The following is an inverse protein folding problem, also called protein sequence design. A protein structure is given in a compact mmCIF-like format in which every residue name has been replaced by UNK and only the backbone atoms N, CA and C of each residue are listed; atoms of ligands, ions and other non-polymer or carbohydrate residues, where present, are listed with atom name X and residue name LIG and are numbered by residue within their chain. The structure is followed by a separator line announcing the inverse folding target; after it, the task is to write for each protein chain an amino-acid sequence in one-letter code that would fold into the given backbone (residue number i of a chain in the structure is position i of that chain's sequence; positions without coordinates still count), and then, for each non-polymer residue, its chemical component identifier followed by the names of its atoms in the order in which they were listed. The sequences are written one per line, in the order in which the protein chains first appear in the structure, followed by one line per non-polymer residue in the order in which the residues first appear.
data_IF_461147483421
#
_entry.id   IF_461147483421
#
_cell.length_a   1.000
_cell.length_b   1.000
_cell.length_c   1.000
_cell.angle_alpha   90.00
_cell.angle_beta   90.00
_cell.angle_gamma   90.00
#
_symmetry.space_group_name_H-M   'P 1'
#
loop_
_entity.id
_entity.type
_entity.pdbx_description
1 polymer ?
#
# COMPACT_ATOMS: atom_id res chain seq x y z
N UNK A 1 42.05 -25.56 3.31
CA UNK A 1 40.73 -24.81 2.10
C UNK A 1 39.42 -25.17 3.29
N UNK A 2 38.77 -24.55 3.54
CA UNK A 2 37.94 -24.39 3.99
C UNK A 2 36.64 -23.97 3.82
N UNK A 3 35.75 -24.76 2.84
CA UNK A 3 34.60 -24.25 1.91
C UNK A 3 33.60 -23.52 2.59
N UNK A 4 33.04 -22.14 2.66
CA UNK A 4 32.22 -21.16 3.31
C UNK A 4 31.22 -21.92 2.60
N UNK A 5 30.15 -22.84 3.19
CA UNK A 5 28.86 -22.51 2.86
C UNK A 5 28.18 -21.39 2.93
N UNK A 6 27.67 -20.81 2.33
CA UNK A 6 26.08 -20.10 2.33
C UNK A 6 25.13 -20.67 2.44
N UNK A 7 24.64 -20.06 3.56
CA UNK A 7 23.05 -21.02 4.29
C UNK A 7 21.88 -20.76 3.26
N UNK A 8 21.78 -21.99 2.76
CA UNK A 8 20.36 -22.06 1.57
C UNK A 8 18.97 -21.57 2.57
N UNK A 9 18.59 -20.94 2.27
CA UNK A 9 16.84 -19.91 2.49
C UNK A 9 16.69 -21.13 1.81
N UNK A 10 15.67 -21.67 2.55
CA UNK A 10 14.55 -22.99 1.76
C UNK A 10 13.39 -21.92 0.85
N UNK A 11 13.64 -22.62 -0.26
CA UNK A 11 12.40 -21.91 -1.34
C UNK A 11 11.37 -22.25 -0.90
N UNK A 12 10.48 -21.62 0.12
CA UNK A 12 9.13 -21.45 -0.03
C UNK A 12 8.83 -20.57 -0.73
N UNK A 13 8.28 -21.07 -1.94
CA UNK A 13 7.69 -20.08 -3.13
C UNK A 13 6.05 -20.02 -2.52
N UNK A 14 5.17 -18.67 -2.82
CA UNK A 14 3.96 -18.03 -2.40
C UNK A 14 3.26 -18.87 -3.18
N UNK A 15 4.07 -19.43 -3.77
CA UNK A 15 2.96 -20.78 -4.80
C UNK A 15 2.38 -22.24 -4.21
N UNK A 16 3.30 -22.42 -2.78
CA UNK A 16 2.37 -23.77 -2.07
C UNK A 16 1.42 -23.10 -1.25
N UNK A 17 1.58 -22.24 -0.67
CA UNK A 17 0.45 -21.97 -0.13
C UNK A 17 -1.40 -21.53 -0.22
N UNK A 18 -1.28 -21.02 -1.65
CA UNK A 18 -2.78 -21.01 -2.47
C UNK A 18 -3.13 -21.84 -2.66
N UNK A 19 -2.82 -23.42 -2.87
CA UNK A 19 -3.21 -24.49 -3.11
C UNK A 19 -4.34 -25.22 -1.97
N UNK A 20 -3.81 -24.49 -0.86
CA UNK A 20 -4.27 -25.49 0.38
C UNK A 20 -5.94 -24.79 0.66
N UNK A 21 -6.51 -23.53 -0.06
CA UNK A 21 -7.50 -22.62 0.73
C UNK A 21 -8.99 -22.54 0.34
N UNK A 22 -8.97 -23.24 -1.15
CA UNK A 22 -10.25 -23.70 -1.30
C UNK A 22 -11.19 -24.81 -1.55
N UNK A 23 -11.94 -25.36 0.08
CA UNK A 23 -13.07 -25.73 0.07
C UNK A 23 -13.38 -25.36 1.66
N UNK A 24 -14.24 -24.25 1.60
CA UNK A 24 -15.53 -24.66 2.58
C UNK A 24 -16.42 -23.60 2.51
N UNK A 25 -17.82 -23.77 2.12
CA UNK A 25 -18.85 -22.90 3.00
C UNK A 25 -19.67 -21.91 2.82
N UNK A 26 -20.39 -21.60 1.27
CA UNK A 26 -21.58 -21.44 1.10
C UNK A 26 -22.48 -21.52 2.63
N UNK A 27 -23.43 -20.58 2.72
CA UNK A 27 -24.42 -21.04 3.40
C UNK A 27 -25.56 -19.23 3.38
N UNK A 28 -26.40 -19.42 2.84
CA UNK A 28 -27.30 -18.84 2.63
C UNK A 28 -28.27 -18.15 3.64
N UNK A 29 -28.31 -17.11 4.03
CA UNK A 29 -29.61 -16.55 4.57
C UNK A 29 -30.51 -15.21 4.39
N UNK A 30 -31.97 -15.37 3.76
CA UNK A 30 -32.65 -14.30 3.16
C UNK A 30 -33.53 -14.48 4.28
N UNK A 31 -34.39 -12.84 4.17
CA UNK A 31 -35.71 -12.46 4.72
C UNK A 31 -35.76 -12.05 5.44
N UNK A 32 -36.17 -10.43 5.82
CA UNK A 32 -37.72 -10.31 5.32
C UNK A 32 -37.23 -8.65 5.36
N UNK A 33 -37.91 -7.89 4.71
CA UNK A 33 -38.57 -6.80 4.94
C UNK A 33 -39.69 -6.10 6.17
N UNK A 34 -40.02 -4.89 6.01
CA UNK A 34 -41.01 -3.56 6.93
C UNK A 34 -40.90 -3.07 7.04
N UNK A 35 -41.50 -1.99 6.08
CA UNK A 35 -41.82 -0.79 6.17
C UNK A 35 -42.06 0.34 7.28
N UNK A 36 -41.26 1.42 6.61
CA UNK A 36 -42.46 2.83 6.57
C UNK A 36 -42.62 3.45 7.20
N UNK A 37 -42.41 4.54 7.43
CA UNK A 37 -43.47 5.66 8.47
C UNK A 37 -42.37 7.68 8.06
N UNK A 38 -43.18 8.12 7.45
CA UNK A 38 -42.97 9.76 6.99
C UNK A 38 -43.33 11.15 8.05
N UNK A 39 -42.64 11.89 7.83
CA UNK A 39 -43.00 13.19 7.45
C UNK A 39 -42.55 13.69 9.39
N UNK A 40 -42.57 14.77 9.61
CA UNK A 40 -42.71 16.36 8.62
C UNK A 40 -41.79 17.41 9.32
N UNK A 41 -41.09 18.59 8.85
CA UNK A 41 -40.80 19.87 9.04
C UNK A 41 -41.74 20.31 9.32
N UNK A 42 -41.96 21.67 9.48
CA UNK A 42 -40.38 22.45 10.19
C UNK A 42 -40.57 23.85 11.73
N UNK A 43 -39.96 24.45 12.13
CA UNK A 43 -40.19 25.97 12.42
C UNK A 43 -39.03 26.80 12.97
N UNK A 44 -38.84 27.45 11.84
CA UNK A 44 -38.59 28.73 12.22
C UNK A 44 -37.46 29.43 13.40
N UNK A 45 -36.94 30.43 13.56
CA UNK A 45 -35.51 31.00 14.18
C UNK A 45 -36.70 31.95 15.31
N UNK A 46 -35.92 32.55 16.25
CA UNK A 46 -35.66 34.16 16.03
C UNK A 46 -34.11 34.42 16.69
N UNK A 47 -33.67 35.30 15.92
CA UNK A 47 -32.36 36.29 16.75
C UNK A 47 -32.72 37.00 17.97
N UNK A 48 -32.07 36.10 18.70
CA UNK A 48 -31.85 37.78 20.31
C UNK A 48 -30.51 38.09 20.11
N UNK A 49 -29.93 39.63 20.19
CA UNK A 49 -28.70 39.88 20.44
C UNK A 49 -27.71 39.51 21.68
N UNK A 50 -26.33 39.83 21.26
CA UNK A 50 -25.46 39.91 22.40
C UNK A 50 -25.34 41.21 23.23
N UNK A 51 -25.25 41.31 24.21
CA UNK A 51 -24.24 42.30 25.67
C UNK A 51 -22.58 41.60 25.12
N UNK A 52 -21.79 43.24 24.99
CA UNK A 52 -20.39 43.17 25.35
C UNK A 52 -20.60 42.70 26.32
N UNK A 53 -19.09 41.93 27.22
CA UNK A 53 -18.41 42.04 28.47
C UNK A 53 -17.46 42.14 28.20
N UNK A 54 -16.37 43.04 28.97
CA UNK A 54 -15.22 43.48 29.08
C UNK A 54 -14.23 42.13 29.59
N UNK A 55 -13.32 42.06 28.96
CA UNK A 55 -12.33 40.77 28.81
C UNK A 55 -11.43 41.47 30.30
N UNK A 56 -11.91 40.11 31.23
CA UNK A 56 -10.82 40.34 32.35
C UNK A 56 -9.27 39.15 32.43
N UNK A 57 -8.47 39.19 31.93
CA UNK A 57 -7.31 38.77 31.96
C UNK A 57 -7.43 37.95 32.89
N UNK A 58 -7.48 36.53 32.85
CA UNK A 58 -7.36 35.44 33.97
C UNK A 58 -5.80 34.63 33.74
N UNK A 59 -5.25 34.67 35.21
CA UNK A 59 -3.90 34.10 34.82
C UNK A 59 -3.90 32.76 34.23
N UNK A 60 -2.40 33.09 33.07
CA UNK A 60 -2.43 31.82 32.48
C UNK A 60 -2.04 30.69 33.35
N UNK A 61 -3.16 29.66 33.36
CA UNK A 61 -2.71 28.68 34.03
C UNK A 61 -1.73 27.47 33.46
N UNK A 62 -0.60 27.47 33.84
CA UNK A 62 0.72 26.43 32.95
C UNK A 62 0.08 25.22 33.23
N UNK A 63 -0.57 24.52 31.79
CA UNK A 63 -1.17 23.47 31.82
C UNK A 63 0.14 21.96 32.19
N UNK A 64 -0.24 21.94 33.20
CA UNK A 64 0.85 20.42 33.68
C UNK A 64 0.60 19.61 31.93
N UNK A 65 2.05 19.34 31.87
CA UNK A 65 2.01 18.17 30.41
C UNK A 65 0.66 16.77 31.28
N UNK A 66 0.30 16.44 30.22
CA UNK A 66 -0.91 15.44 30.19
C UNK A 66 0.04 14.03 30.57
N UNK A 67 -0.11 12.95 31.39
CA UNK A 67 0.69 11.95 31.82
C UNK A 67 0.39 11.35 30.21
N UNK A 68 1.85 11.00 29.83
CA UNK A 68 1.59 9.91 28.28
C UNK A 68 0.53 8.52 28.57
N UNK A 69 0.13 7.68 27.90
CA UNK A 69 -0.74 7.07 28.32
C UNK A 69 0.17 5.68 28.37
N UNK A 70 -0.07 4.61 29.08
CA UNK A 70 0.74 3.54 29.67
C UNK A 70 0.56 3.14 27.81
N UNK A 71 1.93 2.02 27.91
CA UNK A 71 1.72 0.51 27.23
C UNK A 71 0.55 -0.35 27.17
N UNK A 72 -0.17 -0.72 26.44
CA UNK A 72 -1.15 -2.23 26.56
C UNK A 72 -0.24 -3.58 26.27
N UNK A 73 -0.18 -4.34 27.39
CA UNK A 73 0.08 -5.33 27.11
C UNK A 73 -0.10 -6.32 26.06
N UNK A 74 -0.86 -5.77 25.10
CA UNK A 74 -1.33 -6.27 23.99
C UNK A 74 -2.04 -5.46 22.81
N UNK A 75 -1.12 -5.91 21.61
CA UNK A 75 -1.57 -4.69 20.37
C UNK A 75 -2.08 -5.74 19.01
N UNK A 76 -3.43 -5.65 18.49
CA UNK A 76 -3.43 -6.47 17.11
C UNK A 76 -3.27 -5.64 16.00
N UNK A 77 -2.01 -5.93 14.72
CA UNK A 77 -2.09 -5.79 13.91
C UNK A 77 -2.43 -6.95 12.64
N UNK A 78 -3.40 -6.33 11.52
CA UNK A 78 -3.72 -6.58 10.48
C UNK A 78 -2.71 -6.46 9.63
N UNK A 79 -2.20 -7.37 8.80
CA UNK A 79 -1.20 -6.80 7.58
C UNK A 79 -1.08 -7.78 6.32
N UNK A 80 -0.63 -7.45 5.41
CA UNK A 80 -0.70 -8.31 4.41
C UNK A 80 0.71 -9.26 4.57
N UNK A 81 0.48 -10.71 3.64
CA UNK A 81 1.18 -11.88 3.89
C UNK A 81 3.08 -11.39 3.53
N UNK A 82 3.50 -11.96 4.15
CA UNK A 82 5.05 -11.33 3.93
C UNK A 82 5.52 -9.99 4.42
N UNK A 83 5.08 -9.31 5.04
CA UNK A 83 5.59 -7.64 5.38
C UNK A 83 6.17 -7.45 6.29
N UNK A 84 6.17 -8.66 7.25
CA UNK A 84 7.47 -8.47 8.52
C UNK A 84 8.43 -9.58 8.65
N UNK A 85 9.57 -9.37 8.87
CA UNK A 85 10.75 -10.10 8.97
C UNK A 85 10.32 -10.75 9.85
N UNK A 86 10.90 -12.63 9.22
CA UNK A 86 11.06 -13.65 10.28
C UNK A 86 12.11 -14.10 10.89
N UNK A 87 11.98 -14.29 12.09
CA UNK A 87 13.19 -14.67 12.73
C UNK A 87 14.05 -15.58 12.28
N UNK A 88 15.14 -15.81 11.71
CA UNK A 88 15.65 -16.83 10.38
C UNK A 88 16.52 -17.97 11.77
N UNK A 89 16.47 -17.60 13.25
CA UNK A 89 16.39 -19.34 14.06
C UNK A 89 14.74 -19.67 14.45
N UNK A 90 13.59 -18.91 14.10
CA UNK A 90 12.51 -19.56 14.70
C UNK A 90 11.53 -18.62 13.46
N UNK A 91 11.60 -19.70 12.30
CA UNK A 91 10.16 -18.92 11.44
C UNK A 91 8.98 -18.81 11.72
N UNK A 92 8.51 -19.07 12.89
CA UNK A 92 7.01 -19.03 13.36
C UNK A 92 7.20 -17.81 14.22
N UNK A 93 8.16 -17.01 14.26
CA UNK A 93 8.20 -15.43 15.09
C UNK A 93 8.64 -14.22 13.55
N UNK A 94 8.59 -13.47 14.06
CA UNK A 94 8.82 -12.13 13.71
C UNK A 94 9.96 -11.66 14.45
N UNK A 95 10.73 -11.05 13.88
CA UNK A 95 12.32 -10.92 14.91
C UNK A 95 11.56 -9.25 15.40
N UNK A 96 11.23 -8.77 14.48
CA UNK A 96 10.95 -6.74 14.94
C UNK A 96 9.79 -6.64 16.55
N UNK A 97 8.77 -7.80 15.99
CA UNK A 97 7.68 -7.79 16.97
C UNK A 97 8.39 -8.90 18.46
N UNK A 98 9.44 -9.38 17.84
CA UNK A 98 10.03 -9.74 19.29
C UNK A 98 10.86 -8.95 19.99
N UNK A 99 11.13 -8.06 19.25
CA UNK A 99 11.94 -6.88 19.82
C UNK A 99 10.89 -5.70 20.79
N UNK A 100 10.67 -5.40 19.86
CA UNK A 100 9.44 -4.55 20.46
C UNK A 100 8.87 -4.87 21.36
N UNK A 101 8.64 -6.82 21.89
CA UNK A 101 8.14 -7.09 22.83
C UNK A 101 9.08 -7.28 24.20
N UNK A 102 10.45 -7.06 23.71
CA UNK A 102 11.72 -7.17 24.58
C UNK A 102 11.72 -5.64 25.00
N UNK A 103 11.54 -4.47 24.20
CA UNK A 103 11.75 -3.21 24.74
C UNK A 103 10.28 -2.89 25.95
N UNK A 104 9.52 -3.08 24.74
CA UNK A 104 8.12 -2.28 25.58
C UNK A 104 7.32 -3.44 26.62
N UNK A 105 7.49 -4.80 26.80
CA UNK A 105 6.48 -5.43 27.39
C UNK A 105 5.35 -5.40 27.20
N UNK A 106 4.84 -5.25 25.12
CA UNK A 106 3.25 -5.22 24.84
C UNK A 106 3.94 -6.61 23.98
N UNK A 107 3.20 -7.73 23.67
CA UNK A 107 2.67 -8.47 22.77
C UNK A 107 2.42 -8.46 21.70
N UNK A 108 2.32 -8.39 20.34
CA UNK A 108 1.82 -8.00 19.00
C UNK A 108 1.06 -8.74 18.58
N UNK A 109 0.18 -9.17 18.75
CA UNK A 109 -1.01 -9.99 17.75
C UNK A 109 -0.87 -9.73 16.27
N UNK A 110 0.10 -10.04 15.45
CA UNK A 110 0.31 -10.31 14.48
C UNK A 110 -0.35 -10.96 13.31
N UNK A 111 -1.20 -10.90 12.44
CA UNK A 111 -1.73 -10.94 11.87
C UNK A 111 -1.45 -10.95 10.20
N UNK A 112 -1.55 -11.72 9.53
CA UNK A 112 -1.38 -11.52 7.60
C UNK A 112 -2.86 -12.18 7.22
N UNK A 113 -3.42 -11.32 7.22
CA UNK A 113 -5.40 -11.55 6.99
C UNK A 113 -5.57 -10.64 6.02
N UNK A 114 -4.93 -9.65 5.08
CA UNK A 114 -4.79 -8.75 4.20
C UNK A 114 -4.35 -9.36 2.95
N UNK A 115 -5.85 -9.83 1.89
CA UNK A 115 -5.11 -10.01 0.82
C UNK A 115 -5.61 -9.28 -0.45
N UNK A 116 -7.09 -8.45 0.22
CA UNK A 116 -7.67 -7.29 -0.58
C UNK A 116 -7.91 -6.09 0.38
N UNK A 117 -7.94 -4.70 0.20
CA UNK A 117 -8.13 -3.69 0.48
C UNK A 117 -10.07 -3.41 0.99
N UNK A 118 -10.54 -3.77 -0.28
CA UNK A 118 -12.17 -3.95 -0.58
C UNK A 118 -12.84 -5.03 0.45
N UNK A 119 -11.90 -5.93 0.33
CA UNK A 119 -12.43 -7.63 1.16
C UNK A 119 -12.20 -6.96 2.58
N UNK A 120 -10.97 -6.39 3.09
CA UNK A 120 -11.00 -6.56 4.30
C UNK A 120 -11.58 -5.36 5.08
N UNK A 121 -11.34 -4.41 4.79
CA UNK A 121 -12.22 -3.11 5.37
C UNK A 121 -13.59 -3.71 4.89
N UNK A 122 -14.32 -4.28 4.48
CA UNK A 122 -15.62 -4.75 4.15
C UNK A 122 -16.25 -5.34 5.46
N UNK A 123 -15.30 -6.34 5.99
CA UNK A 123 -14.95 -7.39 6.64
C UNK A 123 -15.09 -5.98 8.23
N UNK A 124 -14.56 -4.82 8.30
CA UNK A 124 -14.81 -3.93 9.50
C UNK A 124 -15.84 -3.07 9.63
N UNK A 125 -15.87 -2.83 8.26
CA UNK A 125 -17.00 -2.08 7.71
C UNK A 125 -18.17 -1.26 8.82
N UNK A 126 -18.93 -2.12 9.29
CA UNK A 126 -19.81 -2.20 9.98
C UNK A 126 -19.10 -1.57 11.68
N UNK A 127 -17.93 -1.65 12.15
CA UNK A 127 -17.82 -1.25 13.21
C UNK A 127 -16.67 0.11 13.00
N UNK A 128 -16.65 0.57 11.75
CA UNK A 128 -15.69 1.90 11.70
C UNK A 128 -16.33 2.95 11.08
N UNK A 129 -18.18 2.39 10.53
CA UNK A 129 -19.13 3.22 10.78
C UNK A 129 -19.39 3.78 11.64
N UNK A 130 -19.16 3.49 12.65
CA UNK A 130 -20.27 3.52 13.86
C UNK A 130 -19.15 3.98 14.86
N UNK A 131 -17.73 4.27 14.86
CA UNK A 131 -16.39 4.31 15.65
C UNK A 131 -16.23 3.30 16.51
N UNK A 132 -17.30 1.97 16.29
CA UNK A 132 -17.32 1.44 17.45
C UNK A 132 -15.33 0.28 17.06
N UNK A 133 -15.18 -0.30 18.17
CA UNK A 133 -13.64 -1.24 18.26
C UNK A 133 -13.93 -2.24 16.99
N UNK A 134 -12.93 -2.30 16.01
CA UNK A 134 -13.34 -3.19 15.10
C UNK A 134 -12.58 -4.27 15.27
N UNK A 135 -11.88 -4.61 16.96
CA UNK A 135 -10.93 -5.63 16.93
C UNK A 135 -9.23 -5.50 16.70
N UNK A 136 -8.97 -4.60 15.85
CA UNK A 136 -7.57 -4.42 15.36
C UNK A 136 -7.27 -2.78 16.04
N UNK A 137 -5.87 -2.71 16.72
CA UNK A 137 -5.59 -1.83 16.61
C UNK A 137 -4.41 -1.12 16.18
N UNK A 138 -4.23 -1.09 14.55
CA UNK A 138 -3.93 -0.74 13.51
C UNK A 138 -3.86 -2.08 12.50
N UNK A 139 -3.62 -1.23 11.32
CA UNK A 139 -3.72 -2.25 10.35
C UNK A 139 -3.03 -1.46 8.63
N UNK A 140 -2.80 -1.78 8.14
CA UNK A 140 -1.60 -1.62 6.54
C UNK A 140 -2.76 -1.84 5.61
N UNK A 141 -3.03 -0.20 4.68
CA UNK A 141 -4.11 -0.43 3.56
C UNK A 141 -2.87 0.67 2.18
N UNK A 142 -3.48 0.18 1.36
CA UNK A 142 -2.87 1.01 0.04
C UNK A 142 -3.34 2.52 0.34
N UNK A 143 -2.48 3.53 -0.64
CA UNK A 143 -2.90 5.21 -0.81
C UNK A 143 -4.46 5.43 -0.80
N UNK A 144 -4.91 4.62 -1.93
CA UNK A 144 -6.36 5.29 -2.58
C UNK A 144 -7.32 4.35 -1.85
N UNK A 145 -7.16 3.21 -0.36
CA UNK A 145 -7.94 3.31 0.40
C UNK A 145 -7.76 3.71 1.96
N UNK A 146 -6.23 4.37 2.06
CA UNK A 146 -6.23 5.17 2.80
C UNK A 146 -7.30 6.84 2.88
N UNK A 147 -6.68 7.17 1.79
CA UNK A 147 -7.69 8.28 1.74
C UNK A 147 -8.79 8.15 1.35
N UNK A 148 -9.46 7.33 1.01
CA UNK A 148 -10.86 6.88 1.41
C UNK A 148 -11.05 6.38 2.83
N UNK A 149 -10.67 6.20 3.73
CA UNK A 149 -11.02 5.81 5.22
C UNK A 149 -10.89 7.12 5.94
N UNK A 150 -9.90 8.14 5.53
CA UNK A 150 -9.30 9.77 6.42
C UNK A 150 -11.30 10.18 5.79
N UNK A 151 -10.87 10.00 4.20
CA UNK A 151 -12.40 11.27 3.46
C UNK A 151 -13.75 10.98 4.35
N UNK A 152 -13.71 9.27 5.22
CA UNK A 152 -14.69 8.77 5.84
C UNK A 152 -14.46 9.18 7.58
N UNK A 153 -13.90 9.93 7.83
CA UNK A 153 -13.82 10.21 9.50
C UNK A 153 -13.55 8.17 9.84
N UNK A 154 -12.94 7.08 9.31
CA UNK A 154 -12.93 6.00 9.92
C UNK A 154 -11.85 5.72 10.51
N UNK A 155 -10.29 6.52 10.63
CA UNK A 155 -9.47 6.39 11.42
C UNK A 155 -9.06 7.40 12.16
N UNK A 156 -7.88 7.00 13.07
CA UNK A 156 -7.48 8.22 14.00
C UNK A 156 -6.78 9.28 13.48
N UNK A 157 -6.42 10.22 14.23
CA UNK A 157 -5.21 11.67 13.60
C UNK A 157 -4.58 10.69 15.02
N UNK A 158 -3.05 10.74 14.58
CA UNK A 158 -1.79 10.27 15.54
C UNK A 158 -1.21 11.74 15.86
N UNK A 159 -0.91 11.52 17.40
CA UNK A 159 -0.38 12.51 18.00
C UNK A 159 1.21 12.63 17.53
N UNK A 160 1.51 13.54 16.87
CA UNK A 160 3.10 13.54 15.78
C UNK A 160 4.34 13.20 17.31
N UNK A 161 3.73 13.72 18.00
CA UNK A 161 4.54 14.14 19.45
C UNK A 161 5.16 12.55 20.18
N UNK A 162 4.50 11.13 19.58
CA UNK A 162 4.53 10.14 19.90
C UNK A 162 5.45 9.24 18.77
N UNK A 163 5.45 10.16 17.49
CA UNK A 163 5.99 9.30 15.88
C UNK A 163 7.77 9.96 15.86
N UNK A 164 8.50 10.16 16.70
CA UNK A 164 10.13 11.62 16.84
C UNK A 164 10.62 10.49 15.85
N UNK A 165 10.78 8.86 15.39
CA UNK A 165 11.37 8.35 14.38
C UNK A 165 10.60 8.88 13.20
N UNK A 166 9.64 8.60 13.13
CA UNK A 166 8.48 8.86 11.91
C UNK A 166 9.05 10.44 11.36
N UNK A 167 8.60 11.06 12.06
CA UNK A 167 9.18 12.78 12.19
C UNK A 167 10.26 12.94 11.63
N UNK A 168 11.29 12.21 12.15
CA UNK A 168 12.89 12.83 11.47
C UNK A 168 13.43 11.55 10.44
N UNK A 169 12.40 10.56 10.41
CA UNK A 169 13.15 9.55 9.30
C UNK A 169 12.08 9.11 7.81
N UNK A 170 11.26 9.78 7.89
CA UNK A 170 10.18 9.50 6.69
C UNK A 170 10.97 10.37 5.38
N UNK A 171 11.28 9.31 4.43
CA UNK A 171 11.51 9.97 3.37
C UNK A 171 10.37 10.99 2.51
N UNK A 172 11.56 12.25 1.98
CA UNK A 172 10.54 13.57 2.11
C UNK A 172 9.15 13.09 0.50
N UNK A 173 9.60 12.09 -0.08
CA UNK A 173 8.43 12.02 -1.11
C UNK A 173 7.18 11.41 -1.03
N UNK A 174 7.28 11.16 0.53
CA UNK A 174 5.97 10.71 0.83
C UNK A 174 5.31 11.45 1.83
N UNK A 175 5.67 13.03 2.02
CA UNK A 175 5.63 13.68 2.66
C UNK A 175 4.20 14.95 2.14
N UNK A 176 3.55 15.40 3.17
CA UNK A 176 2.48 16.27 2.51
C UNK A 176 1.78 15.80 1.20
N UNK A 177 0.97 14.35 1.51
CA UNK A 177 0.36 13.58 0.42
C UNK A 177 -0.89 14.69 0.36
N UNK A 178 -1.60 15.15 -1.02
CA UNK A 178 -2.57 15.68 -0.77
C UNK A 178 -3.80 15.28 -0.33
N UNK A 179 -4.17 13.84 0.09
CA UNK A 179 -5.22 13.49 0.42
C UNK A 179 -5.21 13.16 2.23
N UNK A 180 -3.56 13.62 2.58
CA UNK A 180 -3.26 13.86 4.00
C UNK A 180 -2.21 14.71 4.66
N UNK A 181 -2.29 16.11 4.17
CA UNK A 181 -1.76 17.06 4.03
C UNK A 181 -0.65 17.38 5.04
N UNK A 182 -1.43 16.86 6.14
CA UNK A 182 -0.69 17.06 7.79
C UNK A 182 0.35 15.79 8.05
N UNK A 183 0.10 14.62 7.41
CA UNK A 183 0.95 13.20 7.97
C UNK A 183 0.43 12.89 8.91
N UNK A 184 -0.89 13.32 10.06
CA UNK A 184 -1.12 13.01 11.16
C UNK A 184 -2.18 11.29 11.17
N UNK A 185 -2.80 10.96 9.89
CA UNK A 185 -3.35 9.97 9.59
C UNK A 185 -2.80 8.49 9.19
N UNK A 186 -1.92 8.61 8.72
CA UNK A 186 -1.29 7.86 7.22
C UNK A 186 0.62 8.01 8.36
N UNK A 187 0.81 6.51 7.83
CA UNK A 187 2.41 6.63 8.05
C UNK A 187 3.15 5.18 7.55
N UNK A 188 3.48 5.50 5.81
CA UNK A 188 4.20 4.65 5.03
C UNK A 188 4.71 3.67 5.67
N UNK A 189 3.80 2.46 5.13
CA UNK A 189 4.80 1.00 5.69
C UNK A 189 5.86 0.39 4.70
N UNK A 190 5.53 0.25 3.42
CA UNK A 190 6.15 -0.33 2.71
C UNK A 190 5.85 0.73 1.19
N UNK A 191 6.65 0.78 0.27
CA UNK A 191 6.10 1.32 -1.44
C UNK A 191 6.35 0.34 -2.10
N UNK A 192 5.96 0.59 -3.61
CA UNK A 192 6.62 -0.15 -4.47
C UNK A 192 6.33 0.91 -6.12
N UNK A 193 7.14 0.23 -7.28
CA UNK A 193 7.08 0.93 -8.05
C UNK A 193 6.46 -0.14 -9.28
N UNK A 194 5.15 0.55 -10.15
CA UNK A 194 4.80 -0.19 -11.50
C UNK A 194 5.80 0.30 -12.65
N UNK A 195 5.85 -0.73 -12.85
CA UNK A 195 6.46 -0.65 -14.17
C UNK A 195 6.64 -1.21 -14.96
N UNK A 196 8.12 -1.57 -16.28
CA UNK A 196 7.97 -3.16 -17.02
C UNK A 196 8.70 -3.90 -16.76
N UNK A 197 7.84 -4.85 -16.57
CA UNK A 197 8.65 -6.46 -16.14
C UNK A 197 9.14 -7.36 -17.65
N UNK A 198 10.23 -7.23 -18.22
CA UNK A 198 10.30 -8.30 -19.04
C UNK A 198 11.65 -9.32 -19.39
N UNK A 199 11.54 -10.05 -20.28
CA UNK A 199 12.43 -10.81 -21.01
C UNK A 199 13.56 -10.42 -21.48
N UNK A 200 14.67 -9.65 -21.00
CA UNK A 200 15.79 -8.95 -22.11
C UNK A 200 16.15 -10.37 -22.90
N UNK A 201 16.61 -11.03 -22.79
CA UNK A 201 16.76 -12.36 -23.62
C UNK A 201 15.57 -12.13 -25.12
N UNK A 202 14.55 -11.94 -25.38
CA UNK A 202 13.62 -11.64 -26.07
C UNK A 202 12.97 -10.18 -26.57
N UNK A 203 12.84 -9.38 -25.59
CA UNK A 203 12.65 -8.04 -26.09
C UNK A 203 13.86 -7.04 -26.27
N UNK A 204 14.88 -6.98 -25.71
CA UNK A 204 16.22 -6.26 -25.75
C UNK A 204 16.09 -5.65 -24.33
N UNK A 205 16.83 -4.38 -24.42
CA UNK A 205 16.60 -3.06 -23.31
C UNK A 205 15.02 -2.30 -23.79
N UNK A 206 14.12 -2.63 -22.25
CA UNK A 206 13.21 -1.44 -22.92
C UNK A 206 13.18 -0.15 -22.26
N UNK A 207 12.96 0.71 -22.66
CA UNK A 207 12.85 2.48 -21.83
C UNK A 207 11.43 2.95 -21.90
N UNK A 208 10.89 2.62 -23.14
CA UNK A 208 9.74 3.32 -22.93
C UNK A 208 8.05 2.75 -22.92
N UNK A 209 6.81 3.04 -22.50
CA UNK A 209 5.58 2.35 -22.18
C UNK A 209 5.10 1.95 -23.98
N UNK A 210 5.62 2.27 -24.77
CA UNK A 210 4.96 2.21 -25.98
C UNK A 210 5.57 0.48 -26.50
N UNK A 211 6.33 -0.40 -25.62
CA UNK A 211 6.56 -1.36 -25.57
C UNK A 211 5.55 -2.21 -25.59
N UNK A 212 4.32 -1.97 -24.41
CA UNK A 212 3.38 -2.77 -24.02
C UNK A 212 2.24 -2.53 -25.25
N UNK A 213 2.59 -1.54 -26.15
CA UNK A 213 1.59 -1.86 -27.50
C UNK A 213 2.12 -1.97 -28.52
N UNK A 214 3.08 -2.65 -28.69
CA UNK A 214 4.12 -3.28 -29.83
C UNK A 214 3.38 -4.46 -30.27
N UNK A 215 2.88 -4.27 -31.28
CA UNK A 215 2.46 -5.69 -32.35
C UNK A 215 3.61 -6.71 -32.42
N UNK A 216 4.37 -6.21 -32.43
CA UNK A 216 5.81 -7.83 -31.99
C UNK A 216 5.81 -8.50 -31.30
N UNK A 217 4.83 -8.07 -29.97
CA UNK A 217 4.56 -8.84 -29.05
C UNK A 217 3.21 -9.34 -28.82
N UNK A 218 2.50 -9.23 -29.65
CA UNK A 218 1.58 -9.75 -30.07
C UNK A 218 0.96 -11.03 -29.59
N UNK A 219 0.16 -11.30 -28.45
CA UNK A 219 -0.37 -12.17 -27.61
C UNK A 219 0.44 -12.71 -26.61
N UNK A 220 1.35 -11.90 -26.02
CA UNK A 220 2.75 -11.90 -24.82
C UNK A 220 2.98 -10.75 -24.13
N UNK A 221 1.40 -10.10 -23.89
CA UNK A 221 1.61 -8.51 -23.49
C UNK A 221 0.74 -8.93 -22.36
N UNK A 222 1.09 -9.10 -20.49
CA UNK A 222 0.11 -9.25 -19.52
C UNK A 222 0.37 -7.00 -19.09
N UNK A 223 -1.05 -7.30 -18.58
CA UNK A 223 -1.86 -5.75 -18.01
C UNK A 223 -2.27 -6.33 -16.53
N UNK A 224 -2.19 -5.42 -15.98
CA UNK A 224 -2.40 -5.38 -14.18
C UNK A 224 -3.95 -5.49 -14.44
N UNK A 225 -4.26 -6.17 -12.77
CA UNK A 225 -5.79 -6.46 -12.38
C UNK A 225 -6.34 -5.41 -11.89
N UNK A 226 -5.11 -4.52 -11.33
CA UNK A 226 -5.29 -2.97 -10.40
C UNK A 226 -5.10 -1.70 -11.57
N UNK A 227 -6.72 -1.54 -11.22
CA UNK A 227 -7.12 -0.48 -12.21
C UNK A 227 -5.91 0.81 -12.16
N UNK A 228 -5.81 1.23 -10.95
CA UNK A 228 -5.19 2.38 -10.96
C UNK A 228 -3.68 2.28 -11.52
N UNK A 229 -2.74 1.29 -11.79
CA UNK A 229 -1.45 0.68 -12.21
C UNK A 229 -1.70 1.09 -13.47
N UNK A 230 -3.06 0.02 -14.29
CA UNK A 230 -3.07 0.14 -15.72
C UNK A 230 -3.29 1.17 -16.69
N UNK A 231 -4.37 2.16 -15.86
CA UNK A 231 -4.93 3.01 -16.24
C UNK A 231 -3.70 4.19 -15.95
N UNK A 232 -3.00 4.15 -14.74
CA UNK A 232 -2.04 5.18 -14.58
C UNK A 232 -0.73 5.32 -15.78
N UNK A 233 -0.48 4.04 -15.63
CA UNK A 233 0.74 3.62 -17.11
C UNK A 233 0.35 3.81 -18.33
N UNK A 234 -0.87 3.66 -18.54
CA UNK A 234 -1.73 3.99 -19.89
C UNK A 234 -1.82 5.69 -19.88
N UNK A 235 -2.03 6.33 -19.21
CA UNK A 235 -2.11 7.97 -19.05
C UNK A 235 -0.49 8.27 -19.46
N UNK A 236 0.58 7.59 -18.49
CA UNK A 236 1.81 8.48 -18.69
C UNK A 236 2.28 7.84 -20.00
N UNK A 237 1.62 6.83 -20.60
CA UNK A 237 2.22 6.70 -22.36
C UNK A 237 1.40 7.84 -23.09
N UNK A 238 0.19 8.47 -22.84
CA UNK A 238 -0.60 9.05 -23.30
C UNK A 238 0.09 10.96 -23.21
N UNK A 239 0.90 10.73 -21.70
CA UNK A 239 1.65 12.43 -21.76
C UNK A 239 0.60 12.89 -20.55
N UNK A 240 -0.35 12.33 -20.32
CA UNK A 240 -1.41 12.81 -19.00
C UNK A 240 -0.69 12.71 -17.47
N UNK A 241 -1.38 13.43 -16.46
CA UNK A 241 -0.40 13.31 -15.41
C UNK A 241 -1.63 12.31 -14.58
N UNK A 242 -1.29 11.13 -13.86
CA UNK A 242 -1.71 10.41 -13.38
C UNK A 242 -2.64 11.36 -12.06
N UNK A 243 -1.33 12.28 -11.24
CA UNK A 243 -1.91 13.08 -10.00
C UNK A 243 -2.87 13.99 -9.89
N UNK A 244 -3.56 13.89 -11.42
CA UNK A 244 -4.45 14.82 -11.51
C UNK A 244 -5.70 14.42 -12.19
N UNK A 245 -5.94 12.79 -12.11
CA UNK A 245 -6.65 12.19 -13.18
C UNK A 245 -7.81 12.30 -12.92
N UNK A 246 -8.86 12.65 -14.10
CA UNK A 246 -10.22 12.74 -14.45
C UNK A 246 -10.86 11.87 -15.14
N UNK A 247 -12.08 12.11 -15.25
CA UNK A 247 -12.66 10.86 -16.06
C UNK A 247 -12.78 10.80 -17.66
N UNK A 248 -12.36 12.12 -17.87
CA UNK A 248 -12.04 12.43 -19.23
C UNK A 248 -10.52 11.56 -19.73
N UNK A 249 -9.70 12.03 -18.51
CA UNK A 249 -8.44 10.93 -18.98
C UNK A 249 -8.55 9.28 -18.41
N UNK A 250 -9.42 9.26 -17.64
CA UNK A 250 -10.00 7.92 -17.81
C UNK A 250 -10.70 7.14 -19.04
N UNK A 251 -11.25 8.23 -19.61
CA UNK A 251 -11.72 7.38 -21.03
C UNK A 251 -10.83 7.22 -22.29
N UNK A 252 -9.61 8.32 -22.51
CA UNK A 252 -8.53 8.42 -23.59
C UNK A 252 -7.70 7.09 -22.67
N UNK A 253 -7.43 6.77 -21.54
CA UNK A 253 -6.88 5.60 -21.03
C UNK A 253 -7.21 4.23 -21.50
N UNK A 254 -8.53 4.51 -20.95
CA UNK A 254 -9.52 3.24 -21.46
C UNK A 254 -9.70 2.60 -23.23
N UNK A 255 -9.87 4.05 -24.09
CA UNK A 255 -9.79 3.74 -25.13
C UNK A 255 -8.39 3.22 -25.68
N UNK A 256 -7.24 3.81 -25.01
CA UNK A 256 -5.97 3.21 -25.79
C UNK A 256 -5.83 1.76 -24.90
N UNK A 257 -6.33 1.41 -23.98
CA UNK A 257 -6.31 0.00 -23.07
C UNK A 257 -6.81 -0.94 -24.47
N UNK A 258 -8.11 -0.43 -24.68
CA UNK A 258 -8.87 -1.04 -25.70
C UNK A 258 -8.79 -1.57 -27.55
N UNK A 259 -7.37 -0.48 -27.60
CA UNK A 259 -6.78 -0.40 -28.62
C UNK A 259 -5.82 -1.82 -28.92
N UNK A 260 -5.05 -1.84 -27.61
CA UNK A 260 -4.13 -2.93 -27.49
C UNK A 260 -4.76 -4.14 -27.88
N UNK A 261 -6.02 -4.34 -26.77
CA UNK A 261 -6.98 -5.99 -27.02
C UNK A 261 -7.26 -5.50 -28.03
N UNK A 262 -7.93 -4.79 -28.93
CA UNK A 262 -8.61 -5.36 -30.53
C UNK A 262 -7.55 -5.88 -31.76
N UNK A 263 -6.33 -5.21 -31.07
CA UNK A 263 -5.09 -5.60 -31.89
C UNK A 263 -4.71 -7.00 -31.51
N UNK A 264 -4.66 -7.75 -30.35
CA UNK A 264 -4.54 -8.70 -29.74
C UNK A 264 -3.31 -8.54 -29.30
N UNK A 265 -2.76 -7.81 -29.00
CA UNK A 265 -1.51 -7.77 -27.94
C UNK A 265 -1.55 -7.85 -26.67
N UNK A 266 -2.59 -7.58 -25.67
CA UNK A 266 -2.87 -8.01 -24.39
C UNK A 266 -3.08 -9.64 -24.31
N UNK A 267 -2.38 -10.32 -24.32
CA UNK A 267 -2.35 -11.73 -23.37
C UNK A 267 -3.87 -11.96 -22.55
N UNK A 268 -2.90 -11.44 -21.34
CA UNK A 268 -4.25 -11.66 -20.44
C UNK A 268 -4.28 -10.19 -19.24
N UNK A 269 -5.25 -9.96 -18.68
CA UNK A 269 -5.00 -9.42 -16.90
C UNK A 269 -4.97 -10.11 -15.85
N UNK A 270 -3.61 -9.77 -15.17
CA UNK A 270 -3.26 -10.46 -14.29
C UNK A 270 -2.87 -9.86 -12.92
N UNK A 271 -3.21 -10.06 -11.92
CA UNK A 271 -2.58 -9.75 -10.30
C UNK A 271 -1.15 -10.41 -10.44
N UNK A 272 -0.30 -10.80 -9.22
CA UNK A 272 0.75 -11.03 -9.40
C UNK A 272 1.11 -12.26 -10.18
N UNK A 273 0.16 -13.50 -10.92
CA UNK A 273 0.63 -14.59 -11.42
C UNK A 273 1.29 -14.16 -12.72
N UNK A 274 1.13 -12.55 -13.38
CA UNK A 274 2.34 -12.71 -14.28
C UNK A 274 3.64 -12.85 -14.30
N UNK A 275 4.18 -12.41 -13.01
CA UNK A 275 5.74 -12.65 -12.94
C UNK A 275 5.52 -14.40 -13.23
N UNK A 276 4.80 -15.46 -12.92
CA UNK A 276 4.93 -17.24 -13.22
C UNK A 276 5.04 -16.92 -14.62
N UNK A 277 3.95 -16.13 -15.35
CA UNK A 277 4.06 -15.99 -17.15
C UNK A 277 5.40 -15.56 -17.53
N UNK A 278 5.86 -14.31 -17.34
CA UNK A 278 7.70 -14.06 -17.51
C UNK A 278 8.18 -15.11 -17.21
N UNK A 279 8.39 -16.07 -15.67
CA UNK A 279 9.77 -16.87 -15.66
C UNK A 279 9.16 -18.17 -16.95
N UNK A 280 7.73 -18.56 -17.03
CA UNK A 280 7.91 -19.70 -17.68
C UNK A 280 7.81 -19.35 -19.39
N UNK A 281 7.96 -18.36 -19.89
CA UNK A 281 7.95 -17.41 -21.20
C UNK A 281 6.72 -17.31 -21.95
N UNK A 282 5.66 -17.32 -21.06
CA UNK A 282 3.99 -17.31 -21.37
C UNK A 282 3.93 -15.97 -21.93
N UNK A 283 4.28 -14.67 -21.07
CA UNK A 283 4.59 -13.60 -21.18
C UNK A 283 6.37 -13.37 -21.59
N UNK A 284 6.30 -12.14 -22.47
CA UNK A 284 7.83 -11.53 -22.47
C UNK A 284 7.91 -10.20 -21.81
N UNK A 285 6.78 -9.90 -21.68
CA UNK A 285 6.22 -8.13 -21.53
C UNK A 285 5.25 -8.26 -20.40
N UNK A 286 5.31 -7.48 -19.25
CA UNK A 286 4.03 -7.30 -18.92
C UNK A 286 4.07 -5.89 -17.90
N UNK A 287 2.96 -5.39 -17.75
CA UNK A 287 3.15 -4.42 -16.28
C UNK A 287 3.23 -5.25 -15.12
N UNK A 288 4.06 -4.50 -14.23
CA UNK A 288 4.59 -5.23 -13.24
C UNK A 288 4.83 -4.67 -11.77
N UNK A 289 5.02 -5.43 -10.74
CA UNK A 289 4.98 -4.40 -9.37
C UNK A 289 7.01 -4.98 -9.23
N UNK A 290 7.60 -3.52 -8.87
CA UNK A 290 9.26 -4.26 -8.49
C UNK A 290 9.09 -5.30 -7.35
N UNK A 291 8.68 -4.91 -6.40
CA UNK A 291 8.58 -6.44 -5.24
C UNK A 291 8.55 -7.65 -6.03
N UNK A 292 7.93 -7.56 -7.30
CA UNK A 292 7.73 -9.38 -7.64
C UNK A 292 8.65 -9.89 -8.55
N UNK A 293 9.14 -8.74 -9.39
CA UNK A 293 10.46 -8.42 -10.02
C UNK A 293 11.88 -8.59 -9.18
N UNK A 294 11.85 -8.21 -7.77
CA UNK A 294 12.87 -8.27 -7.32
C UNK A 294 13.31 -10.10 -6.98
N UNK A 295 12.24 -10.87 -7.04
CA UNK A 295 11.91 -12.27 -7.02
C UNK A 295 11.69 -13.34 -8.11
N UNK A 296 11.41 -12.72 -8.86
CA UNK A 296 11.50 -13.04 -10.09
C UNK A 296 13.07 -13.05 -10.86
N UNK A 297 13.80 -11.96 -10.78
CA UNK A 297 14.95 -11.99 -11.33
C UNK A 297 15.99 -13.09 -10.62
N UNK A 298 15.97 -13.49 -9.47
CA UNK A 298 16.74 -14.57 -8.63
C UNK A 298 16.12 -15.67 -9.51
N UNK A 299 15.05 -16.33 -9.92
CA UNK A 299 14.71 -17.72 -10.45
C UNK A 299 14.83 -17.53 -12.02
N UNK A 300 15.10 -16.26 -12.96
CA UNK A 300 15.21 -15.99 -14.22
C UNK A 300 15.91 -14.90 -14.41
N UNK A 301 17.15 -14.89 -14.46
CA UNK A 301 18.36 -13.71 -14.71
C UNK A 301 18.17 -13.27 -15.91
N UNK A 302 17.51 -13.74 -16.80
CA UNK A 302 16.97 -12.76 -17.65
C UNK A 302 15.85 -11.88 -18.22
N UNK A 303 15.60 -12.05 -16.98
CA UNK A 303 14.44 -11.08 -16.69
C UNK A 303 14.90 -9.49 -16.51
N UNK A 304 14.22 -8.56 -16.60
CA UNK A 304 14.66 -7.24 -16.29
C UNK A 304 13.15 -6.33 -15.39
N UNK A 305 13.32 -5.45 -15.02
CA UNK A 305 12.35 -4.38 -14.31
C UNK A 305 12.75 -2.74 -14.93
N UNK A 306 12.05 -2.10 -15.51
CA UNK A 306 12.21 -1.00 -15.64
C UNK A 306 11.52 0.06 -15.57
N UNK A 307 11.37 1.58 -14.80
CA UNK A 307 10.64 2.76 -14.99
C UNK A 307 11.06 3.21 -16.48
N UNK A 308 9.88 3.40 -16.99
CA UNK A 308 10.10 3.95 -18.85
C UNK A 308 10.51 5.68 -18.64
N UNK A 309 11.10 5.84 -19.42
CA UNK A 309 10.81 7.28 -20.32
C UNK A 309 10.25 8.05 -19.56
N UNK A 310 9.09 7.59 -19.68
CA UNK A 310 7.26 8.47 -19.35
C UNK A 310 7.08 8.64 -17.84
N UNK A 311 8.11 7.61 -17.17
CA UNK A 311 7.67 7.82 -15.87
C UNK A 311 6.98 6.07 -15.22
N UNK A 312 6.60 5.75 -13.92
CA UNK A 312 5.84 5.03 -13.54
C UNK A 312 4.95 4.96 -12.26
N UNK A 313 4.38 4.38 -12.11
CA UNK A 313 3.13 4.53 -10.91
C UNK A 313 4.66 4.64 -9.64
N UNK A 314 3.91 5.04 -8.54
CA UNK A 314 4.78 4.80 -7.25
C UNK A 314 3.21 4.41 -6.51
N UNK A 315 3.55 3.64 -5.49
CA UNK A 315 1.99 3.39 -4.66
C UNK A 315 2.80 2.97 -3.34
N UNK A 316 1.83 3.34 -2.17
CA UNK A 316 2.49 3.17 -0.74
C UNK A 316 1.30 2.67 -0.03
N UNK A 317 2.02 1.16 0.45
CA UNK A 317 0.92 0.74 1.81
C UNK A 317 1.37 1.47 2.76
N UNK A 318 -0.02 2.06 3.61
CA UNK A 318 0.29 2.62 5.77
C UNK A 318 -0.48 1.99 6.30
N UNK A 319 0.46 2.31 7.48
CA UNK A 319 -0.08 2.01 8.81
C UNK A 319 -1.14 3.16 8.96
N UNK A 320 -2.16 2.32 9.31
CA UNK A 320 -3.70 3.56 9.84
C UNK A 320 -3.99 3.00 11.58
N UNK A 321 -4.73 3.81 12.01
CA UNK A 321 -5.18 3.39 13.65
C UNK A 321 -6.79 3.42 13.20
N UNK A 322 -7.79 2.35 13.15
CA UNK A 322 -8.76 2.36 12.93
C UNK A 322 -9.59 3.64 13.94
N UNK A 323 -10.77 4.45 13.71
CA UNK A 323 -11.43 4.75 14.83
C UNK A 323 -12.11 4.00 15.72
N UNK A 324 -11.87 4.65 17.04
CA UNK A 324 -12.50 3.44 18.40
C UNK A 324 -11.43 2.63 18.77
N UNK A 325 -10.33 2.35 17.99
CA UNK A 325 -8.58 1.36 18.53
C UNK A 325 -8.64 1.51 20.01
N UNK A 326 -8.74 0.95 20.82
CA UNK A 326 -8.55 0.31 22.24
C UNK A 326 -7.35 1.19 22.45
N UNK A 327 -6.04 0.66 21.61
CA UNK A 327 -3.98 0.80 21.89
C UNK A 327 -4.07 1.27 20.97
N UNK A 328 -4.67 2.50 20.60
CA UNK A 328 -3.98 3.72 19.49
C UNK A 328 -2.73 3.93 19.83
N UNK A 329 -2.47 4.55 21.60
CA UNK A 329 -1.04 5.11 21.90
C UNK A 329 -0.27 4.21 21.51
N UNK A 330 -0.44 2.38 22.11
CA UNK A 330 0.37 1.80 21.69
C UNK A 330 0.61 0.98 20.05
N UNK A 331 -0.32 1.76 19.09
CA UNK A 331 -0.04 1.81 18.10
C UNK A 331 0.96 2.53 17.13
N UNK A 332 0.48 3.63 18.04
CA UNK A 332 1.33 5.07 17.43
C UNK A 332 3.11 4.47 17.81
N UNK A 333 3.37 4.20 19.38
CA UNK A 333 5.00 3.56 19.30
C UNK A 333 5.08 2.44 18.61
N UNK A 334 4.53 1.67 18.61
CA UNK A 334 4.77 0.50 17.50
C UNK A 334 5.20 0.73 16.19
N UNK A 335 4.09 2.10 15.36
CA UNK A 335 4.72 2.52 13.67
C UNK A 335 6.25 3.21 14.17
N UNK A 336 6.17 4.04 15.30
CA UNK A 336 7.42 4.65 15.21
C UNK A 336 8.33 4.03 15.84
N UNK A 337 8.44 2.77 16.66
CA UNK A 337 9.31 1.93 16.81
C UNK A 337 10.52 1.08 15.08
N UNK A 338 9.48 0.85 14.24
CA UNK A 338 9.55 0.46 12.50
C UNK A 338 10.60 1.70 11.89
N UNK A 339 10.40 3.14 12.45
CA UNK A 339 11.06 3.78 11.83
C UNK A 339 12.04 4.12 12.64
N UNK A 340 12.75 3.59 13.67
CA UNK A 340 14.16 3.29 13.95
C UNK A 340 15.30 3.39 12.45
N UNK A 341 16.50 3.44 11.91
CA UNK A 341 16.86 2.94 10.52
C UNK A 341 17.26 1.78 10.69
N UNK A 342 17.84 1.16 12.28
CA UNK A 342 18.14 -0.13 12.25
C UNK A 342 16.90 -1.01 12.25
N UNK A 343 16.06 -0.82 12.62
CA UNK A 343 14.72 -1.71 12.86
C UNK A 343 14.12 -1.88 11.25
N UNK A 344 13.92 -0.86 10.97
CA UNK A 344 14.03 -0.48 9.39
C UNK A 344 14.48 -1.18 8.29
N UNK A 345 15.74 -1.42 8.05
CA UNK A 345 16.59 -2.18 7.96
C UNK A 345 16.59 -3.29 8.03
N UNK A 346 16.23 -4.09 9.05
CA UNK A 346 16.63 -5.49 9.63
C UNK A 346 14.57 -5.83 8.52
N UNK A 347 13.75 -4.99 8.84
CA UNK A 347 12.49 -5.49 8.03
C UNK A 347 12.68 -5.49 6.61
N UNK A 348 13.24 -4.09 6.17
CA UNK A 348 13.45 -4.23 4.84
C UNK A 348 14.46 -5.47 4.04
N UNK A 349 15.57 -5.88 4.90
CA UNK A 349 16.01 -6.98 4.54
C UNK A 349 15.48 -8.20 4.31
N UNK A 350 14.25 -8.28 4.77
CA UNK A 350 13.44 -9.43 4.22
C UNK A 350 12.64 -8.88 3.73
N UNK A 351 11.79 -8.12 3.33
CA UNK A 351 10.37 -7.54 3.01
C UNK A 351 10.76 -7.51 1.57
N UNK A 352 12.10 -6.45 1.17
CA UNK A 352 12.82 -6.53 -0.08
C UNK A 352 11.82 -5.52 -1.37
N UNK A 353 10.71 -4.65 -0.47
CA UNK A 353 9.87 -3.51 -1.21
C UNK A 353 11.20 -2.01 -0.99
N UNK A 354 9.92 -0.77 -1.29
CA UNK A 354 10.80 0.30 -1.32
C UNK A 354 10.79 0.92 0.25
N UNK A 355 12.09 1.48 0.95
CA UNK A 355 11.82 1.70 2.25
C UNK A 355 11.30 2.97 2.79
N UNK A 356 10.45 3.54 3.21
CA UNK A 356 10.07 4.74 3.58
C UNK A 356 11.01 5.33 4.68
N UNK A 357 12.35 4.58 5.24
CA UNK A 357 12.65 5.20 6.21
C UNK A 357 14.52 5.70 5.49
N UNK A 358 14.44 6.90 5.72
CA UNK A 358 15.56 7.48 5.86
C UNK A 358 16.91 6.81 6.83
N UNK A 359 17.84 6.53 5.96
CA UNK A 359 19.27 5.70 6.90
C UNK A 359 18.71 4.60 6.89
N UNK A 360 17.95 3.98 6.56
CA UNK A 360 18.07 2.30 6.45
C UNK A 360 18.75 1.68 5.40
N UNK A 361 19.01 1.92 4.40
CA UNK A 361 19.82 1.37 3.43
C UNK A 361 21.63 1.91 4.14
N UNK A 362 22.02 2.86 4.67
CA UNK A 362 23.04 3.32 5.17
C UNK A 362 23.49 1.50 6.50
N UNK A 363 22.30 1.86 6.97
CA UNK A 363 22.94 0.37 7.77
C UNK A 363 22.96 -1.42 7.04
N UNK A 364 21.80 -1.02 6.44
CA UNK A 364 22.24 -2.33 5.03
C UNK A 364 23.32 -2.38 4.55
N UNK A 365 24.15 -1.31 3.93
CA UNK A 365 25.10 -1.14 3.11
C UNK A 365 26.39 -2.14 4.24
N UNK A 366 26.54 -1.72 5.15
CA UNK A 366 27.09 -2.75 6.33
C UNK A 366 27.00 -3.76 6.43
N UNK A 367 25.50 -4.66 6.40
CA UNK A 367 25.26 -5.89 6.71
C UNK A 367 24.82 -6.51 5.65
N UNK A 368 24.21 -5.93 4.87
CA UNK A 368 23.56 -6.91 3.51
C UNK A 368 23.62 -5.59 2.08
N UNK A 369 25.06 -5.44 2.10
CA UNK A 369 25.35 -5.02 0.76
C UNK A 369 24.67 -4.86 -0.43
N UNK A 370 24.04 -6.15 -1.16
CA UNK A 370 23.27 -6.14 -2.49
C UNK A 370 21.99 -6.19 -1.98
N UNK A 371 21.35 -5.99 -0.93
CA UNK A 371 19.96 -5.36 -0.78
C UNK A 371 19.63 -3.72 -0.40
N UNK A 372 21.47 -3.50 -0.39
CA UNK A 372 21.28 -1.65 0.30
C UNK A 372 21.34 -0.82 -1.54
N UNK A 373 21.97 -1.54 -2.41
CA UNK A 373 22.29 -1.93 -3.71
C UNK A 373 21.35 -1.96 -4.62
N UNK A 374 20.14 -2.26 -4.03
CA UNK A 374 19.06 -3.05 -5.23
C UNK A 374 18.38 -1.50 -5.50
N UNK A 375 18.73 -1.27 -6.87
CA UNK A 375 17.93 -0.22 -7.27
C UNK A 375 16.18 0.02 -7.26
N UNK A 376 15.65 -1.69 -7.28
CA UNK A 376 14.21 -2.15 -6.73
C UNK A 376 13.85 -1.74 -5.43
N UNK A 377 14.58 -1.55 -4.29
CA UNK A 377 14.14 -1.50 -2.78
C UNK A 377 14.86 -0.16 -2.30
N UNK A 378 15.54 0.19 -3.05
CA UNK A 378 16.35 1.85 -2.56
C UNK A 378 16.46 2.27 -3.98
N UNK A 379 15.62 3.15 -4.68
CA UNK A 379 15.44 3.75 -5.88
C UNK A 379 16.06 5.14 -5.86
N UNK A 380 17.45 4.90 -6.68
CA UNK A 380 18.34 6.08 -6.84
C UNK A 380 17.04 7.75 -7.36
N UNK A 381 17.69 8.88 -7.20
CA UNK A 381 17.27 9.78 -7.26
C UNK A 381 16.42 10.35 -8.33
N UNK A 382 16.91 9.80 -9.58
CA UNK A 382 16.89 10.20 -10.84
C UNK A 382 15.07 9.02 -10.99
N UNK A 383 15.29 7.80 -10.53
CA UNK A 383 13.94 7.00 -10.77
C UNK A 383 12.84 7.64 -10.09
N UNK A 384 13.16 8.13 -8.58
CA UNK A 384 12.22 8.73 -7.74
C UNK A 384 11.38 9.57 -9.01
N UNK A 385 12.05 10.63 -9.37
CA UNK A 385 12.10 11.80 -10.32
C UNK A 385 10.71 11.48 -11.18
N UNK A 386 10.73 9.95 -11.60
CA UNK A 386 9.71 9.75 -12.81
C UNK A 386 8.41 8.90 -12.18
N UNK A 387 8.53 9.16 -11.06
CA UNK A 387 7.10 8.27 -9.79
C UNK A 387 6.11 9.42 -9.85
N UNK A 388 5.31 8.71 -10.25
CA UNK A 388 3.54 9.61 -9.69
C UNK A 388 2.91 8.71 -9.36
N UNK A 389 2.35 9.39 -8.09
CA UNK A 389 1.08 8.56 -7.76
C UNK A 389 -0.22 9.01 -7.81
N UNK A 390 -0.97 7.81 -8.05
CA UNK A 390 -2.31 8.16 -8.60
C UNK A 390 -3.37 9.40 -7.90
N UNK A 391 -4.06 9.70 -8.29
CA UNK A 391 -5.03 10.60 -7.90
C UNK A 391 -5.84 10.10 -6.75
N UNK A 392 -6.04 10.39 -5.31
CA UNK A 392 -7.23 10.42 -4.21
C UNK A 392 -8.63 10.47 -5.24
N UNK A 393 -9.23 9.70 -5.96
CA UNK A 393 -10.46 9.50 -6.50
C UNK A 393 -11.92 10.14 -5.68
N UNK A 394 -11.89 11.11 -5.67
CA UNK A 394 -14.02 10.91 -4.79
C UNK A 394 -14.34 9.43 -5.08
N UNK A 395 -15.65 9.28 -4.42
CA UNK A 395 -17.05 7.74 -4.79
C UNK A 395 -16.88 7.42 -6.38
N UNK A 396 -17.53 9.16 -6.55
CA UNK A 396 -18.29 8.28 -8.00
C UNK A 396 -17.25 8.65 -8.88
N UNK A 397 -15.91 9.40 -8.96
CA UNK A 397 -15.08 8.73 -9.78
C UNK A 397 -14.45 7.62 -10.15
N UNK A 398 -14.17 7.10 -8.50
CA UNK A 398 -13.93 5.80 -8.62
C UNK A 398 -14.62 4.72 -8.98
N UNK A 399 -16.40 4.86 -8.56
CA UNK A 399 -16.58 4.15 -9.62
C UNK A 399 -16.96 4.19 -11.09
N UNK A 400 -16.80 5.37 -11.40
CA UNK A 400 -16.26 5.74 -12.85
C UNK A 400 -15.55 4.69 -13.06
N UNK A 401 -13.75 5.10 -12.64
CA UNK A 401 -12.78 4.42 -13.02
C UNK A 401 -13.02 2.90 -13.19
N UNK A 402 -13.60 2.34 -12.06
CA UNK A 402 -14.12 0.86 -12.20
C UNK A 402 -14.68 0.63 -13.21
N UNK A 403 -15.84 1.10 -13.51
CA UNK A 403 -16.68 0.31 -14.46
C UNK A 403 -16.00 0.64 -15.49
N UNK A 404 -15.41 1.72 -16.07
CA UNK A 404 -14.85 2.28 -17.23
C UNK A 404 -13.95 0.99 -17.48
N UNK A 405 -12.87 0.62 -16.68
CA UNK A 405 -11.64 -0.72 -16.98
C UNK A 405 -12.48 -1.60 -16.29
N UNK A 406 -13.72 -2.30 -16.06
CA UNK A 406 -13.87 -3.28 -16.32
C UNK A 406 -14.52 -3.58 -17.54
N UNK A 407 -14.77 -2.82 -18.24
CA UNK A 407 -15.18 -2.93 -19.75
C UNK A 407 -13.79 -3.49 -20.95
N UNK A 408 -12.73 -3.03 -20.49
CA UNK A 408 -11.64 -3.51 -20.82
C UNK A 408 -11.00 -4.93 -20.35
N UNK A 409 -10.88 -4.81 -18.89
CA UNK A 409 -9.89 -6.04 -18.16
C UNK A 409 -11.27 -7.31 -18.52
N UNK A 410 -12.69 -7.47 -18.44
CA UNK A 410 -13.63 -8.12 -18.01
C UNK A 410 -13.97 -8.42 -16.26
N UNK A 411 -13.15 -7.58 -16.18
CA UNK A 411 -13.16 -7.52 -14.64
C UNK A 411 -14.95 -7.23 -14.12
N UNK A 412 -15.26 -7.77 -14.06
CA UNK A 412 -17.15 -6.79 -13.64
C UNK A 412 -18.04 -7.82 -13.37
#
# INVERSE_FOLDING_TARGET
MSENKVPHVPDLSRRQFVQGSAMAGFAVFLAACGRSGASTAPSTAPSAAAPSVAASEAPSASVEPTPKPSMAAELNWANWTYYMDVDPKDETKFKTLEDFKAKYGTTVNYQEVIEDNDVFIGTIRPQLSTGADTGWDMFVVTDWMAARLIRLGWVESMDLGNLPNVTANLQDVYKNVPWDPTNDHHVPWQSGMTGLGYDKAKTGELTSLDALWDVAYKGKVDYLTEMRDTIGLTMLKLGLDPSKATTADCDQAVAEIKKAKDAGIIRAFKGNAYAEDLKSGDAVLSMAWSGDMVQALVDKPTLAFTVASQGGMLWTDNCMIPMGAKNAYTAQVMIDFCYDPKIAAQIEAYVNYICPVKGAAEVLLAENPDVANNPLIFPPADILARLHIFNGLNEADEKYFNDQFATVSGLG
#
